data_IF_300421936453
#
_entry.id   IF_300421936453
#
_cell.length_a   1.000
_cell.length_b   1.000
_cell.length_c   1.000
_cell.angle_alpha   90.00
_cell.angle_beta   90.00
_cell.angle_gamma   90.00
#
_symmetry.space_group_name_H-M   'P 1'
#
loop_
_entity.id
_entity.type
_entity.pdbx_description
1 polymer ?
#
# COMPACT_ATOMS: atom_id res chain seq x y z
N UNK A 1 79.96 13.17 -2.79
CA UNK A 1 78.80 12.38 -1.71
C UNK A 1 77.78 13.18 -0.44
N UNK A 2 78.41 14.39 -0.34
CA UNK A 2 77.60 14.92 1.24
C UNK A 2 76.36 15.72 -0.27
N UNK A 3 76.62 16.52 -1.73
CA UNK A 3 75.42 17.20 -2.06
C UNK A 3 74.51 16.48 -2.63
N UNK A 4 74.60 15.14 -2.83
CA UNK A 4 73.31 13.90 -3.21
C UNK A 4 72.44 13.42 -2.11
N UNK A 5 73.51 14.01 -1.02
CA UNK A 5 72.48 13.13 0.53
C UNK A 5 71.60 14.45 0.63
N UNK A 6 72.34 15.47 0.38
CA UNK A 6 71.54 16.96 0.85
C UNK A 6 70.04 17.17 -0.18
N UNK A 7 70.26 16.97 -1.44
CA UNK A 7 69.24 16.69 -2.13
C UNK A 7 68.16 15.68 -2.01
N UNK A 8 68.47 14.13 -1.73
CA UNK A 8 67.64 13.56 -1.29
C UNK A 8 66.65 13.86 0.07
N UNK A 9 67.63 13.97 1.29
CA UNK A 9 66.89 14.00 2.53
C UNK A 9 65.93 15.59 2.14
N UNK A 10 66.71 16.42 2.14
CA UNK A 10 65.97 17.82 2.13
C UNK A 10 65.12 18.42 1.11
N UNK A 11 65.40 18.05 -0.31
CA UNK A 11 64.76 18.74 -1.24
C UNK A 11 63.41 17.23 -1.62
N UNK A 12 63.82 15.88 -1.90
CA UNK A 12 62.50 15.00 -1.76
C UNK A 12 62.07 14.61 -0.49
N UNK A 13 63.02 14.21 0.19
CA UNK A 13 62.06 13.06 1.13
C UNK A 13 61.70 13.97 2.63
N UNK A 14 61.95 15.21 2.78
CA UNK A 14 61.25 16.31 3.62
C UNK A 14 60.43 16.94 2.73
N UNK A 15 60.03 16.82 1.49
CA UNK A 15 58.97 17.60 1.07
C UNK A 15 57.81 16.51 1.00
N UNK A 16 57.75 15.43 0.89
CA UNK A 16 56.54 14.55 0.89
C UNK A 16 55.50 14.82 2.14
N UNK A 17 54.29 14.96 2.11
CA UNK A 17 53.43 14.93 3.17
C UNK A 17 52.88 13.55 4.04
N UNK A 18 53.61 12.26 2.91
CA UNK A 18 54.01 11.14 3.80
C UNK A 18 55.02 10.99 5.21
N UNK A 19 54.49 9.85 6.06
CA UNK A 19 55.42 9.59 7.12
C UNK A 19 56.52 8.66 6.55
N UNK A 20 58.15 9.51 6.31
CA UNK A 20 59.23 8.03 6.59
C UNK A 20 59.88 8.06 7.40
N UNK A 21 59.98 6.94 8.14
CA UNK A 21 61.04 6.35 9.32
C UNK A 21 62.11 5.48 8.57
N UNK A 22 63.20 5.97 8.92
CA UNK A 22 63.89 4.60 8.45
C UNK A 22 64.61 4.18 10.01
N UNK A 23 64.95 3.12 9.64
CA UNK A 23 65.62 2.13 11.33
C UNK A 23 66.56 0.97 10.95
N UNK A 24 66.94 1.22 12.35
CA UNK A 24 68.22 -0.18 12.05
C UNK A 24 67.41 -1.76 12.46
N UNK A 25 68.20 -2.75 11.99
CA UNK A 25 67.50 -4.07 12.11
C UNK A 25 67.23 -4.66 13.75
N UNK A 26 67.31 -3.59 15.00
CA UNK A 26 66.54 -3.53 15.98
C UNK A 26 65.41 -2.76 16.02
N UNK A 27 64.91 -2.77 14.67
CA UNK A 27 63.71 -1.43 15.19
C UNK A 27 64.27 -0.04 15.74
N UNK A 28 65.33 0.31 16.33
CA UNK A 28 65.40 1.32 16.56
C UNK A 28 65.29 2.54 15.54
N UNK A 29 65.26 3.78 15.82
CA UNK A 29 64.71 4.99 14.51
C UNK A 29 66.60 5.53 14.33
N UNK A 30 66.59 5.78 13.27
CA UNK A 30 67.79 6.38 13.00
C UNK A 30 67.51 7.72 12.25
N UNK A 31 66.42 7.45 11.32
CA UNK A 31 66.16 8.75 11.11
C UNK A 31 64.81 8.67 10.51
N UNK A 32 64.33 10.10 10.19
CA UNK A 32 62.47 10.18 9.78
C UNK A 32 62.47 11.49 9.01
N UNK A 33 61.32 11.91 8.58
CA UNK A 33 61.36 12.99 7.43
C UNK A 33 60.60 14.10 8.28
N UNK A 34 60.51 15.19 7.59
CA UNK A 34 59.44 16.42 8.32
C UNK A 34 58.20 16.71 8.58
N UNK A 35 57.52 15.42 7.84
CA UNK A 35 55.90 15.73 7.78
C UNK A 35 55.81 14.43 9.21
N UNK A 36 56.79 13.43 9.51
CA UNK A 36 56.69 12.58 10.57
C UNK A 36 57.20 13.46 11.91
N UNK A 37 58.45 14.54 11.87
CA UNK A 37 58.67 15.62 13.06
C UNK A 37 57.24 15.92 13.13
N UNK A 38 56.48 16.95 12.16
CA UNK A 38 55.39 17.97 12.13
C UNK A 38 54.44 16.94 13.06
N UNK A 39 53.92 15.74 12.92
CA UNK A 39 52.96 14.60 13.14
C UNK A 39 53.12 14.43 14.67
N UNK A 40 54.46 13.97 15.03
CA UNK A 40 54.64 13.65 15.90
C UNK A 40 54.98 15.00 17.72
N UNK A 41 55.18 15.97 16.90
CA UNK A 41 55.82 16.95 17.71
C UNK A 41 56.93 16.68 18.45
N UNK A 42 57.96 16.50 17.67
CA UNK A 42 59.30 15.91 18.01
C UNK A 42 60.29 16.30 16.87
N UNK A 43 61.48 16.37 17.05
CA UNK A 43 62.54 16.96 16.48
C UNK A 43 63.11 15.46 16.02
N UNK A 44 63.85 15.32 15.24
CA UNK A 44 64.79 14.20 15.06
C UNK A 44 65.48 13.47 16.04
N UNK A 45 66.13 14.63 16.71
CA UNK A 45 66.60 13.79 17.79
C UNK A 45 66.02 13.38 18.80
N UNK A 46 65.37 13.61 19.22
CA UNK A 46 64.19 13.24 19.96
C UNK A 46 63.84 12.06 20.39
N UNK A 47 63.55 11.27 19.12
CA UNK A 47 63.09 9.91 18.29
C UNK A 47 64.15 9.02 17.83
N UNK A 48 65.53 9.78 17.92
CA UNK A 48 66.51 8.52 17.31
C UNK A 48 67.23 7.70 18.67
N UNK A 49 67.09 6.70 18.17
CA UNK A 49 68.07 5.55 18.77
C UNK A 49 66.50 5.14 19.85
N UNK A 50 65.76 5.40 19.77
CA UNK A 50 64.40 5.15 20.50
C UNK A 50 63.68 3.42 19.36
N UNK A 51 63.29 3.21 19.72
CA UNK A 51 62.13 2.09 19.69
C UNK A 51 60.90 2.09 18.66
N UNK A 52 60.65 1.68 17.26
CA UNK A 52 59.69 1.97 16.52
C UNK A 52 58.72 2.64 17.19
N UNK A 53 58.29 1.74 18.10
CA UNK A 53 57.00 1.66 18.68
C UNK A 53 56.34 2.97 19.96
N UNK A 54 57.76 3.23 20.60
CA UNK A 54 57.75 4.11 21.62
C UNK A 54 57.01 5.79 20.54
N UNK A 55 57.16 6.13 19.48
CA UNK A 55 56.64 7.23 18.86
C UNK A 55 55.28 7.02 18.89
N UNK A 56 54.64 6.17 19.23
CA UNK A 56 53.31 5.68 18.84
C UNK A 56 52.88 5.84 20.64
N UNK A 57 53.62 5.98 21.39
CA UNK A 57 53.87 5.82 23.19
C UNK A 57 53.08 4.20 23.26
N UNK A 58 53.41 3.50 22.71
CA UNK A 58 53.09 1.75 22.54
C UNK A 58 54.56 1.53 23.85
N UNK A 59 54.34 0.23 24.64
CA UNK A 59 54.93 -0.41 25.28
C UNK A 59 55.71 -1.56 24.69
N UNK A 60 55.09 -2.28 23.34
CA UNK A 60 55.62 -3.25 22.43
C UNK A 60 55.06 -2.86 21.12
N UNK A 61 55.35 -3.86 19.82
CA UNK A 61 55.11 -3.65 18.46
C UNK A 61 53.39 -3.23 18.51
N UNK A 62 53.66 -2.59 17.21
CA UNK A 62 51.99 -2.04 17.05
C UNK A 62 51.27 -3.66 16.93
N UNK A 63 49.60 -3.82 17.18
CA UNK A 63 48.99 -4.90 16.46
C UNK A 63 49.22 -4.51 14.52
N UNK A 64 49.06 -5.39 14.00
CA UNK A 64 49.46 -5.76 12.60
C UNK A 64 50.65 -5.46 12.47
N UNK A 65 51.84 -4.79 12.79
CA UNK A 65 52.87 -4.26 12.49
C UNK A 65 53.29 -4.72 11.33
N UNK A 66 53.05 -3.76 9.96
CA UNK A 66 53.90 -4.19 9.03
C UNK A 66 55.32 -4.27 8.76
N UNK A 67 55.97 -3.66 9.74
CA UNK A 67 57.67 -3.96 10.02
C UNK A 67 58.08 -5.11 10.47
N UNK A 68 57.15 -5.52 11.34
CA UNK A 68 57.48 -7.22 11.70
C UNK A 68 57.07 -8.17 10.91
N UNK A 69 55.90 -7.87 10.13
CA UNK A 69 55.37 -8.36 9.04
C UNK A 69 56.78 -8.94 7.81
N UNK A 70 57.09 -7.48 7.42
CA UNK A 70 58.50 -7.25 6.89
C UNK A 70 59.13 -7.83 7.04
N UNK A 71 60.06 -8.03 8.81
CA UNK A 71 60.80 -8.83 8.94
C UNK A 71 60.99 -10.64 8.93
N UNK A 72 59.33 -10.92 9.33
CA UNK A 72 58.99 -12.55 8.99
C UNK A 72 59.22 -12.81 7.96
N UNK A 73 58.26 -11.92 6.84
CA UNK A 73 58.76 -12.63 5.52
C UNK A 73 60.04 -12.07 4.56
N UNK A 74 60.64 -11.06 4.86
CA UNK A 74 61.75 -10.57 4.24
C UNK A 74 60.98 -9.97 2.70
N UNK A 75 59.29 -9.64 2.85
CA UNK A 75 58.98 -8.86 1.86
C UNK A 75 58.14 -7.13 2.02
N UNK A 76 58.01 -6.56 1.25
CA UNK A 76 57.20 -5.24 1.52
C UNK A 76 56.31 -5.82 1.90
N UNK A 77 55.64 -5.11 3.13
CA UNK A 77 54.38 -5.80 3.89
C UNK A 77 53.80 -4.35 3.92
N UNK A 78 52.31 -4.08 3.66
CA UNK A 78 51.42 -3.20 4.50
C UNK A 78 50.17 -3.28 4.77
N UNK A 79 49.81 -2.60 5.46
CA UNK A 79 48.52 -2.82 6.75
C UNK A 79 47.73 -1.32 6.98
N UNK A 80 46.83 -1.36 6.87
CA UNK A 80 45.98 -0.13 7.54
C UNK A 80 45.28 -0.71 9.30
N UNK A 81 46.14 0.47 9.93
CA UNK A 81 45.99 -0.22 11.26
C UNK A 81 45.04 1.00 11.94
N UNK A 82 44.77 1.43 12.69
CA UNK A 82 44.15 2.21 13.52
C UNK A 82 45.12 2.19 14.95
N UNK A 83 45.31 3.51 14.92
CA UNK A 83 46.57 3.77 15.69
C UNK A 83 45.87 4.40 16.90
N UNK A 84 46.75 4.47 18.53
CA UNK A 84 46.17 5.29 19.67
C UNK A 84 45.41 7.02 19.83
N UNK A 85 45.75 7.55 18.39
CA UNK A 85 45.56 8.89 18.25
C UNK A 85 44.11 9.03 17.63
N UNK A 86 43.79 7.90 17.18
CA UNK A 86 42.41 7.47 16.64
C UNK A 86 42.29 7.60 15.63
N UNK A 87 43.13 7.59 14.63
CA UNK A 87 42.95 7.76 13.08
C UNK A 87 43.51 6.40 12.40
N UNK A 88 43.12 6.02 11.13
CA UNK A 88 43.68 5.57 10.08
C UNK A 88 44.87 5.25 9.50
N UNK A 89 46.10 4.49 9.82
CA UNK A 89 47.42 4.99 9.07
C UNK A 89 47.19 3.91 7.96
N UNK A 90 47.54 3.95 6.47
CA UNK A 90 48.15 3.26 5.72
C UNK A 90 49.63 3.19 6.07
N UNK A 91 50.33 2.33 6.32
CA UNK A 91 51.49 1.73 7.04
C UNK A 91 51.85 1.09 5.88
N UNK A 92 53.26 0.70 5.91
CA UNK A 92 54.36 -0.27 4.72
C UNK A 92 55.53 -0.35 5.50
N UNK A 93 56.07 -1.63 5.91
CA UNK A 93 57.28 -1.63 5.88
C UNK A 93 57.99 -2.28 4.99
N UNK A 94 59.34 -2.07 4.52
CA UNK A 94 60.15 -2.32 3.69
C UNK A 94 61.54 -2.63 4.46
N UNK A 95 62.30 -3.91 4.13
CA UNK A 95 63.24 -4.03 4.50
C UNK A 95 64.32 -3.74 3.36
N UNK A 96 65.34 -3.32 4.37
CA UNK A 96 66.54 -2.78 3.49
C UNK A 96 67.58 -4.32 3.45
N UNK A 97 68.17 -4.12 2.25
CA UNK A 97 68.89 -5.63 2.56
C UNK A 97 69.96 -4.98 1.31
N UNK A 98 71.23 -5.14 1.75
CA UNK A 98 72.32 -4.67 0.80
C UNK A 98 72.41 -6.03 -0.36
N UNK A 99 73.74 -5.51 -1.06
CA UNK A 99 73.76 -6.56 -2.24
C UNK A 99 74.05 -7.91 -1.74
N UNK A 100 74.72 -8.10 -0.76
CA UNK A 100 75.36 -9.36 -0.55
C UNK A 100 73.78 -10.45 0.38
N UNK A 101 73.14 -9.16 0.31
CA UNK A 101 71.50 -10.37 1.35
C UNK A 101 71.35 -10.30 2.78
N UNK A 102 72.31 -9.49 3.33
CA UNK A 102 72.08 -9.01 4.56
C UNK A 102 71.01 -7.71 4.97
N UNK A 103 70.15 -8.13 6.01
CA UNK A 103 69.41 -7.02 6.74
C UNK A 103 70.00 -5.93 6.91
N UNK A 104 70.04 -4.04 6.56
CA UNK A 104 70.69 -3.40 7.11
C UNK A 104 69.60 -2.44 7.59
N UNK A 105 68.49 -2.30 7.59
CA UNK A 105 67.31 -1.54 8.55
C UNK A 105 66.08 -1.98 7.71
N UNK A 106 64.88 -1.06 7.86
CA UNK A 106 63.45 -1.22 7.49
C UNK A 106 63.19 0.84 7.49
N UNK A 107 62.32 0.83 6.12
CA UNK A 107 61.95 2.06 5.68
C UNK A 107 60.37 1.62 6.42
N UNK A 108 60.00 2.60 7.17
CA UNK A 108 58.77 2.73 6.82
C UNK A 108 57.85 3.58 6.72
N UNK A 109 56.57 3.66 5.42
CA UNK A 109 56.09 4.95 5.62
C UNK A 109 54.73 4.74 5.87
N UNK A 110 53.92 5.66 6.37
CA UNK A 110 52.59 5.81 7.07
C UNK A 110 51.83 7.30 6.40
N UNK A 111 50.88 6.85 5.97
CA UNK A 111 49.38 7.97 5.24
C UNK A 111 48.31 7.51 6.19
N UNK A 112 48.09 8.85 6.84
CA UNK A 112 46.69 9.26 7.25
C UNK A 112 45.31 9.09 5.97
N UNK A 113 45.07 7.74 6.41
CA UNK A 113 43.97 7.83 5.00
C UNK A 113 42.35 7.47 5.70
N UNK A 114 42.34 8.27 7.04
CA UNK A 114 41.10 8.62 7.99
C UNK A 114 40.45 9.42 7.19
N UNK A 115 40.33 10.49 6.44
CA UNK A 115 39.42 11.09 5.40
C UNK A 115 39.09 10.67 4.31
N UNK A 116 39.94 9.63 4.07
CA UNK A 116 39.55 9.02 2.59
C UNK A 116 38.33 7.39 3.35
N UNK A 117 38.48 6.70 4.55
CA UNK A 117 37.40 5.74 4.90
C UNK A 117 36.33 6.77 5.25
N UNK A 118 35.90 8.07 5.89
CA UNK A 118 35.20 8.48 6.43
C UNK A 118 34.26 9.12 5.01
N UNK A 119 35.07 9.30 4.33
CA UNK A 119 34.29 9.59 2.79
C UNK A 119 33.91 8.64 1.87
N UNK A 120 34.48 7.12 2.17
CA UNK A 120 33.87 6.00 1.68
C UNK A 120 32.57 5.45 2.29
N UNK A 121 32.73 5.75 3.83
CA UNK A 121 31.28 5.39 5.01
C UNK A 121 30.48 6.25 4.21
N UNK A 122 30.24 7.59 4.39
CA UNK A 122 29.26 8.78 4.15
C UNK A 122 28.79 8.27 2.67
N UNK A 123 29.80 8.19 1.45
CA UNK A 123 28.96 7.73 0.17
C UNK A 123 28.11 6.55 0.28
N UNK A 124 28.61 4.93 1.30
CA UNK A 124 27.37 4.23 1.32
C UNK A 124 26.37 4.63 1.94
N UNK A 125 26.88 5.76 2.90
CA UNK A 125 25.06 5.50 3.90
C UNK A 125 24.47 6.34 2.75
N UNK A 126 24.71 7.58 1.86
CA UNK A 126 24.25 8.45 1.41
C UNK A 126 23.48 7.65 0.11
N UNK A 127 24.20 6.52 -0.49
CA UNK A 127 23.79 5.89 -1.46
C UNK A 127 22.80 4.82 -0.97
N UNK A 128 22.83 4.12 0.53
CA UNK A 128 21.27 3.66 0.54
C UNK A 128 20.19 4.58 1.08
N UNK A 129 20.66 5.83 1.63
CA UNK A 129 19.10 6.52 1.51
C UNK A 129 18.90 6.96 0.17
N UNK A 130 19.41 7.14 -0.55
CA UNK A 130 19.58 7.30 -1.91
C UNK A 130 18.34 6.31 -2.71
N UNK A 131 18.67 4.81 -2.42
CA UNK A 131 17.77 4.15 -3.01
C UNK A 131 16.60 4.22 -2.07
N UNK A 132 16.54 3.95 -0.64
CA UNK A 132 15.13 4.29 -0.21
C UNK A 132 14.52 5.13 -0.78
N UNK A 133 14.99 6.24 -1.31
CA UNK A 133 14.34 7.51 -1.14
C UNK A 133 13.54 6.89 -3.01
N UNK A 134 14.75 6.44 -3.67
CA UNK A 134 14.18 5.59 -4.94
C UNK A 134 12.41 5.05 -4.86
N UNK A 135 13.17 3.64 -4.30
CA UNK A 135 11.75 2.66 -4.15
C UNK A 135 10.89 3.70 -3.36
N UNK A 136 10.44 4.29 -2.37
CA UNK A 136 9.85 4.94 -2.38
C UNK A 136 8.80 5.99 -2.90
N UNK A 137 9.68 6.46 -4.03
CA UNK A 137 9.21 7.14 -5.43
C UNK A 137 8.75 6.71 -6.33
N UNK A 138 9.49 5.14 -6.18
CA UNK A 138 8.79 4.51 -7.67
C UNK A 138 7.65 4.28 -6.89
N UNK A 139 7.44 3.54 -5.79
CA UNK A 139 6.44 3.16 -5.50
C UNK A 139 5.20 3.89 -5.44
N UNK A 140 5.14 5.20 -5.11
CA UNK A 140 4.50 5.93 -5.05
C UNK A 140 3.73 6.50 -6.38
N UNK A 141 4.91 6.67 -7.81
CA UNK A 141 4.53 6.73 -8.90
C UNK A 141 3.71 5.48 -9.31
N UNK A 142 4.01 4.84 -8.73
CA UNK A 142 3.15 3.32 -9.57
C UNK A 142 1.59 3.24 -9.08
N UNK A 143 1.44 3.95 -7.58
CA UNK A 143 0.07 3.58 -7.35
C UNK A 143 -0.66 5.21 -7.87
N UNK A 144 0.20 6.04 -8.37
CA UNK A 144 -0.64 7.17 -8.68
C UNK A 144 -0.76 6.81 -10.06
N UNK A 145 -0.33 5.87 -11.04
CA UNK A 145 -0.70 5.76 -12.60
C UNK A 145 -1.95 4.63 -12.03
N UNK A 146 -1.97 4.12 -11.03
CA UNK A 146 -2.74 2.62 -11.01
C UNK A 146 -4.10 3.89 -10.83
N UNK A 147 -4.09 4.83 -9.93
CA UNK A 147 -5.14 5.91 -9.55
C UNK A 147 -5.68 6.62 -10.67
N UNK A 148 -4.37 7.15 -11.32
CA UNK A 148 -5.14 7.87 -12.29
C UNK A 148 -5.30 7.18 -13.95
N UNK A 149 -4.98 5.50 -13.76
CA UNK A 149 -5.57 5.07 -14.78
C UNK A 149 -7.25 4.10 -14.83
N UNK A 150 -7.51 3.84 -13.99
CA UNK A 150 -8.94 3.48 -12.84
C UNK A 150 -9.97 4.54 -12.64
N UNK A 151 -9.57 6.22 -13.09
CA UNK A 151 -9.90 7.07 -12.92
C UNK A 151 -10.41 7.69 -14.50
N UNK A 152 -9.38 7.42 -15.50
CA UNK A 152 -9.99 7.33 -16.73
C UNK A 152 -10.79 6.46 -17.16
N UNK A 153 -10.72 5.30 -17.12
CA UNK A 153 -11.89 4.11 -17.50
C UNK A 153 -12.87 4.12 -16.51
N UNK A 154 -12.92 4.81 -15.31
CA UNK A 154 -14.44 5.62 -14.60
C UNK A 154 -15.41 6.08 -15.93
N UNK A 155 -14.65 7.16 -15.95
CA UNK A 155 -14.87 8.11 -17.27
C UNK A 155 -15.33 8.00 -18.31
N UNK A 156 -14.30 7.17 -18.92
CA UNK A 156 -14.92 6.26 -20.45
C UNK A 156 -16.34 5.24 -20.34
N UNK A 157 -16.07 4.63 -19.03
CA UNK A 157 -17.51 3.58 -18.87
C UNK A 157 -18.45 4.69 -18.46
N UNK A 158 -18.61 5.48 -17.64
CA UNK A 158 -19.34 6.28 -16.97
C UNK A 158 -20.51 7.38 -18.73
N UNK A 159 -19.37 7.51 -19.54
CA UNK A 159 -19.84 8.30 -21.18
C UNK A 159 -20.38 7.11 -21.38
N UNK A 160 -20.03 5.99 -21.86
CA UNK A 160 -20.27 5.00 -22.27
C UNK A 160 -22.01 4.61 -21.80
N UNK A 161 -22.01 4.66 -20.39
CA UNK A 161 -23.45 4.04 -20.07
C UNK A 161 -24.15 5.19 -19.75
N UNK A 162 -23.31 6.65 -19.90
CA UNK A 162 -24.72 7.75 -20.19
C UNK A 162 -25.13 8.28 -21.60
N UNK A 163 -24.47 7.63 -22.65
CA UNK A 163 -24.61 8.12 -24.01
C UNK A 163 -25.53 7.33 -24.64
N UNK A 164 -25.63 5.71 -24.25
CA UNK A 164 -26.54 4.40 -24.60
C UNK A 164 -27.94 4.98 -24.03
N UNK A 165 -28.91 5.34 -23.43
CA UNK A 165 -29.59 5.34 -22.64
C UNK A 165 -30.24 6.98 -23.25
N UNK A 166 -29.34 7.94 -23.27
CA UNK A 166 -29.26 9.31 -23.92
C UNK A 166 -29.65 9.15 -25.50
N UNK A 167 -28.80 8.48 -26.43
CA UNK A 167 -29.30 8.03 -27.34
C UNK A 167 -30.49 7.44 -28.37
N UNK A 168 -30.59 6.23 -26.88
CA UNK A 168 -32.22 5.75 -27.30
C UNK A 168 -33.46 6.32 -27.18
N UNK A 169 -33.43 7.80 -26.05
CA UNK A 169 -34.53 8.99 -25.82
C UNK A 169 -34.23 9.52 -27.00
N UNK A 170 -33.46 9.97 -27.33
CA UNK A 170 -33.25 10.89 -28.90
C UNK A 170 -33.50 10.26 -29.83
N UNK A 171 -33.33 8.91 -30.58
CA UNK A 171 -33.80 8.38 -31.22
C UNK A 171 -35.12 7.80 -31.57
N UNK A 172 -35.77 6.99 -30.39
CA UNK A 172 -37.27 7.03 -30.18
C UNK A 172 -38.24 8.29 -30.23
N UNK A 173 -37.38 9.30 -29.47
CA UNK A 173 -38.23 10.13 -29.43
C UNK A 173 -38.22 11.07 -30.85
N UNK A 174 -37.43 10.95 -32.32
CA UNK A 174 -37.29 11.65 -33.33
C UNK A 174 -38.35 10.20 -33.96
N UNK A 175 -38.24 8.99 -33.57
CA UNK A 175 -39.29 8.24 -34.64
C UNK A 175 -40.81 8.38 -33.83
N UNK A 176 -41.06 8.92 -32.84
CA UNK A 176 -42.12 9.12 -32.36
C UNK A 176 -42.74 10.41 -32.99
N UNK A 177 -42.03 11.18 -33.17
CA UNK A 177 -42.64 12.46 -33.94
C UNK A 177 -42.72 12.56 -35.30
N UNK A 178 -42.94 11.07 -36.28
CA UNK A 178 -42.93 11.48 -37.52
C UNK A 178 -44.60 11.06 -37.99
N UNK A 179 -45.24 11.48 -38.54
CA UNK A 179 -46.43 11.93 -38.79
C UNK A 179 -47.14 10.69 -39.21
N UNK A 180 -46.46 9.50 -39.52
CA UNK A 180 -47.45 7.99 -40.08
C UNK A 180 -46.81 7.08 -39.09
N UNK A 181 -46.70 7.26 -37.94
CA UNK A 181 -46.28 6.26 -36.90
C UNK A 181 -47.45 5.80 -36.05
N UNK A 182 -47.62 4.47 -36.33
CA UNK A 182 -48.75 3.64 -35.84
C UNK A 182 -48.89 3.57 -34.52
N UNK A 183 -50.19 3.56 -33.84
CA UNK A 183 -50.07 4.42 -32.37
C UNK A 183 -49.81 3.11 -30.89
N UNK A 184 -49.65 2.27 -31.58
CA UNK A 184 -49.38 0.69 -30.85
C UNK A 184 -48.00 0.46 -30.66
N UNK A 185 -47.00 1.29 -32.22
CA UNK A 185 -45.86 1.21 -32.00
C UNK A 185 -44.81 2.80 -31.66
N UNK A 186 -46.03 3.92 -31.43
CA UNK A 186 -45.10 5.29 -30.73
C UNK A 186 -45.80 4.80 -29.14
N UNK A 187 -47.00 4.06 -28.31
CA UNK A 187 -46.58 3.70 -27.16
C UNK A 187 -45.75 2.79 -26.66
N UNK A 188 -45.06 2.03 -27.78
CA UNK A 188 -44.20 1.43 -27.09
C UNK A 188 -42.72 2.00 -27.30
N UNK A 189 -42.37 3.27 -28.45
CA UNK A 189 -41.54 4.12 -28.09
C UNK A 189 -41.78 4.57 -26.84
N UNK A 190 -42.60 5.07 -26.39
CA UNK A 190 -42.97 6.11 -25.22
C UNK A 190 -42.41 5.27 -23.83
N UNK A 191 -42.86 4.23 -23.84
CA UNK A 191 -42.44 3.00 -22.56
C UNK A 191 -40.98 2.82 -22.63
N UNK A 192 -40.15 3.07 -23.83
CA UNK A 192 -38.86 2.39 -24.15
C UNK A 192 -38.17 3.54 -23.43
N UNK A 193 -38.44 4.85 -24.39
CA UNK A 193 -38.41 6.57 -23.75
C UNK A 193 -38.28 6.60 -21.93
N UNK A 194 -39.44 6.48 -21.41
CA UNK A 194 -39.39 6.59 -20.00
C UNK A 194 -38.25 5.57 -19.55
N UNK A 195 -38.45 4.07 -19.46
CA UNK A 195 -37.47 3.04 -19.22
C UNK A 195 -36.42 3.80 -19.59
N UNK A 196 -35.31 4.30 -20.73
CA UNK A 196 -34.18 4.88 -20.81
C UNK A 196 -33.71 5.82 -19.65
N UNK A 197 -34.79 7.24 -19.79
CA UNK A 197 -34.84 7.88 -18.82
C UNK A 197 -34.52 7.71 -17.67
N UNK A 198 -35.41 6.50 -16.77
CA UNK A 198 -35.40 6.07 -15.55
C UNK A 198 -34.16 5.12 -15.20
N UNK A 199 -33.82 5.19 -16.36
CA UNK A 199 -32.21 4.05 -16.15
C UNK A 199 -31.10 5.31 -16.48
N UNK A 200 -31.12 6.41 -17.04
CA UNK A 200 -30.55 7.21 -16.59
C UNK A 200 -29.94 8.11 -15.28
N UNK A 201 -31.61 8.60 -14.79
CA UNK A 201 -31.48 8.88 -13.71
C UNK A 201 -30.66 7.99 -12.66
N UNK A 202 -30.76 7.02 -12.83
CA UNK A 202 -30.26 6.03 -11.54
C UNK A 202 -28.80 6.00 -12.16
N UNK A 203 -28.09 5.93 -13.03
CA UNK A 203 -27.11 6.34 -13.18
C UNK A 203 -26.24 7.72 -12.91
N UNK A 204 -26.75 8.68 -13.01
CA UNK A 204 -26.60 9.85 -12.44
C UNK A 204 -26.56 9.98 -11.06
N UNK A 205 -27.52 9.41 -10.19
CA UNK A 205 -27.38 9.54 -8.85
C UNK A 205 -26.41 8.34 -8.48
N UNK A 206 -26.34 7.06 -8.81
CA UNK A 206 -25.17 5.98 -8.46
C UNK A 206 -23.50 6.65 -8.58
N UNK A 207 -23.76 8.16 -9.53
CA UNK A 207 -22.53 8.71 -10.04
C UNK A 207 -21.91 9.70 -8.69
N UNK A 208 -23.68 10.48 -8.38
CA UNK A 208 -23.27 11.27 -7.49
C UNK A 208 -22.92 11.04 -6.08
N UNK A 209 -23.72 9.97 -5.78
CA UNK A 209 -23.38 9.27 -4.64
C UNK A 209 -21.68 8.81 -4.30
N UNK A 210 -21.47 7.93 -5.27
CA UNK A 210 -20.09 7.78 -5.47
C UNK A 210 -19.39 8.85 -5.25
N UNK A 211 -19.40 9.97 -5.98
CA UNK A 211 -18.95 11.23 -5.85
C UNK A 211 -18.49 11.86 -4.51
N UNK A 212 -19.58 11.73 -3.90
CA UNK A 212 -19.94 12.03 -2.08
C UNK A 212 -19.47 11.43 -1.71
N UNK A 213 -19.15 10.16 -1.61
CA UNK A 213 -18.44 9.19 -0.79
C UNK A 213 -17.16 9.28 -0.59
N UNK A 214 -16.89 9.34 -2.11
CA UNK A 214 -14.90 9.33 -2.35
C UNK A 214 -14.52 10.82 -1.72
N UNK A 215 -15.17 11.77 -1.82
CA UNK A 215 -15.08 13.40 -1.40
C UNK A 215 -14.88 13.51 0.25
N UNK A 216 -15.22 12.09 1.36
CA UNK A 216 -15.89 12.11 2.59
C UNK A 216 -17.01 13.13 2.70
N UNK A 217 -17.69 13.25 1.90
CA UNK A 217 -18.90 14.64 2.23
C UNK A 217 -20.07 13.97 2.45
N UNK A 218 -20.14 12.31 2.86
CA UNK A 218 -21.19 11.88 3.31
C UNK A 218 -20.82 11.65 4.80
N UNK A 219 -21.15 12.31 5.92
CA UNK A 219 -21.42 11.88 7.34
C UNK A 219 -22.29 10.93 7.91
N UNK A 220 -22.12 9.92 8.42
CA UNK A 220 -23.15 8.91 8.56
C UNK A 220 -23.92 9.76 9.53
N UNK A 221 -25.22 9.55 9.69
CA UNK A 221 -26.03 10.26 10.79
C UNK A 221 -26.12 8.83 12.25
N UNK A 222 -26.19 9.77 13.12
CA UNK A 222 -26.45 8.61 14.35
C UNK A 222 -27.35 9.17 14.58
N UNK A 223 -28.69 8.22 14.26
CA UNK A 223 -30.16 8.34 14.57
C UNK A 223 -30.21 7.12 15.48
N UNK A 224 -31.68 6.82 16.14
CA UNK A 224 -32.38 5.92 16.51
C UNK A 224 -33.64 5.69 15.94
N UNK A 225 -32.90 4.28 15.22
CA UNK A 225 -33.87 3.98 14.23
C UNK A 225 -34.53 2.13 14.53
N UNK A 226 -35.85 2.02 14.03
CA UNK A 226 -36.07 0.48 14.40
C UNK A 226 -35.79 -0.21 12.82
N UNK A 227 -34.97 -1.71 13.20
CA UNK A 227 -34.66 -2.11 12.42
C UNK A 227 -35.92 -3.04 11.68
N UNK A 228 -36.99 -2.98 12.70
CA UNK A 228 -38.16 -3.73 11.92
C UNK A 228 -38.87 -2.37 10.34
N UNK A 229 -38.66 -1.22 10.90
CA UNK A 229 -38.75 -0.16 10.01
C UNK A 229 -38.19 -0.23 8.42
N UNK A 230 -36.53 -0.63 8.88
CA UNK A 230 -35.41 -0.56 8.01
C UNK A 230 -35.74 -1.96 7.14
N UNK A 231 -36.46 -3.17 7.22
CA UNK A 231 -37.26 -3.89 6.46
C UNK A 231 -38.06 -3.68 5.58
N UNK A 232 -38.90 -3.25 6.40
CA UNK A 232 -40.47 -2.65 5.62
C UNK A 232 -40.12 -1.56 4.72
N UNK A 233 -39.38 -0.97 4.55
CA UNK A 233 -38.93 0.36 3.25
C UNK A 233 -37.73 -0.33 2.75
N UNK A 234 -36.99 -1.45 3.10
CA UNK A 234 -36.53 -2.44 1.91
C UNK A 234 -37.86 -3.15 1.41
N UNK A 235 -38.78 -3.34 1.44
CA UNK A 235 -39.36 -4.29 1.07
C UNK A 235 -40.46 -3.00 0.13
N UNK A 236 -41.26 -1.98 0.93
CA UNK A 236 -41.80 -1.21 -0.15
C UNK A 236 -41.09 -0.79 -1.30
N UNK A 237 -39.76 -0.67 -1.61
CA UNK A 237 -38.39 -0.46 -2.76
C UNK A 237 -38.47 -1.60 -3.87
N UNK A 238 -38.86 -3.03 -3.16
CA UNK A 238 -38.79 -4.08 -4.00
C UNK A 238 -39.95 -4.38 -4.52
N UNK A 239 -40.77 -4.41 -4.18
CA UNK A 239 -42.59 -5.31 -3.70
C UNK A 239 -42.79 -5.17 -4.91
N UNK A 240 -43.06 -4.31 -6.08
CA UNK A 240 -43.80 -4.01 -7.11
C UNK A 240 -42.87 -5.08 -7.93
N UNK A 241 -41.57 -4.96 -7.95
CA UNK A 241 -40.86 -6.23 -8.57
C UNK A 241 -40.70 -7.67 -8.52
N UNK A 242 -40.78 -7.65 -7.29
CA UNK A 242 -41.04 -9.12 -6.79
C UNK A 242 -42.46 -9.46 -6.99
N UNK A 243 -43.50 -8.98 -6.98
CA UNK A 243 -44.93 -9.40 -7.72
C UNK A 243 -45.24 -9.46 -8.90
N UNK A 244 -44.02 -9.24 -9.81
CA UNK A 244 -44.42 -9.50 -10.90
C UNK A 244 -43.63 -11.00 -11.49
N UNK A 245 -43.13 -11.54 -10.37
CA UNK A 245 -42.20 -12.72 -10.83
C UNK A 245 -42.69 -13.98 -9.71
N UNK A 246 -42.73 -14.67 -10.03
CA UNK A 246 -43.46 -15.94 -8.95
C UNK A 246 -41.87 -16.72 -7.72
N UNK A 247 -41.97 -15.21 -7.06
CA UNK A 247 -40.54 -15.34 -5.78
C UNK A 247 -40.96 -14.82 -4.74
N UNK A 248 -41.04 -15.51 -3.63
CA UNK A 248 -41.44 -15.27 -2.12
C UNK A 248 -39.78 -14.54 -1.56
N UNK A 249 -40.36 -13.71 -0.70
CA UNK A 249 -38.97 -12.41 -0.23
C UNK A 249 -39.53 -12.89 1.54
N UNK A 250 -38.72 -13.30 2.00
CA UNK A 250 -38.50 -13.56 3.46
C UNK A 250 -37.63 -13.03 4.34
N UNK A 251 -38.03 -12.40 5.62
CA UNK A 251 -37.31 -11.82 6.51
C UNK A 251 -37.46 -12.49 7.61
N UNK A 252 -35.71 -12.84 7.79
CA UNK A 252 -35.20 -13.95 9.37
C UNK A 252 -34.54 -12.63 10.19
N UNK A 253 -35.03 -12.57 11.08
CA UNK A 253 -34.36 -12.00 12.22
C UNK A 253 -34.42 -12.65 13.70
N UNK A 254 -32.95 -13.12 14.34
CA UNK A 254 -32.99 -13.49 15.38
C UNK A 254 -33.47 -12.51 16.71
N UNK A 255 -34.27 -13.21 17.39
CA UNK A 255 -35.25 -12.60 19.03
C UNK A 255 -34.20 -11.90 19.60
N UNK A 256 -33.18 -11.73 19.69
CA UNK A 256 -31.91 -11.56 20.67
C UNK A 256 -31.83 -10.11 20.15
N UNK A 257 -31.71 -9.70 18.64
CA UNK A 257 -31.41 -8.54 18.18
C UNK A 257 -32.52 -7.61 18.95
N UNK A 258 -32.15 -6.35 19.49
CA UNK A 258 -32.63 -5.01 19.90
C UNK A 258 -33.77 -4.46 18.58
N UNK A 259 -35.01 -3.96 18.82
CA UNK A 259 -35.53 -3.06 17.77
C UNK A 259 -34.84 -1.65 17.54
N UNK A 260 -34.45 -1.19 18.23
CA UNK A 260 -33.53 0.32 18.27
C UNK A 260 -32.60 -0.02 18.43
N UNK A 261 -32.09 0.87 17.44
CA UNK A 261 -30.65 0.92 16.65
C UNK A 261 -29.87 2.17 16.69
N UNK A 262 -28.56 2.56 16.96
CA UNK A 262 -28.46 3.99 17.25
C UNK A 262 -27.35 3.82 15.29
N UNK A 263 -28.07 4.35 14.69
CA UNK A 263 -27.05 4.70 13.24
C UNK A 263 -28.04 5.19 12.06
N UNK A 264 -27.35 5.19 10.80
CA UNK A 264 -27.78 5.47 9.58
C UNK A 264 -29.26 4.94 8.82
N UNK A 265 -30.07 4.72 9.38
CA UNK A 265 -31.08 4.00 8.73
C UNK A 265 -31.32 4.09 7.28
N UNK A 266 -31.48 5.72 6.42
CA UNK A 266 -31.12 5.47 5.41
C UNK A 266 -30.35 4.83 4.19
N UNK A 267 -29.05 4.81 4.63
CA UNK A 267 -27.65 3.68 4.10
C UNK A 267 -28.01 2.54 4.59
N UNK A 268 -28.51 1.88 5.65
CA UNK A 268 -28.36 0.68 5.82
C UNK A 268 -29.86 0.03 4.68
N UNK A 269 -30.91 1.30 4.63
CA UNK A 269 -32.28 0.50 3.75
C UNK A 269 -31.45 0.81 2.44
N UNK A 270 -30.38 1.50 1.98
CA UNK A 270 -29.91 1.48 0.11
C UNK A 270 -28.74 0.27 0.48
N UNK A 271 -28.10 -0.13 0.92
CA UNK A 271 -27.08 -1.25 1.12
C UNK A 271 -28.11 -2.43 0.92
N UNK A 272 -29.19 -2.59 1.78
CA UNK A 272 -30.11 -3.56 1.62
C UNK A 272 -31.58 -4.59 0.51
N UNK A 273 -31.68 -2.31 -0.12
CA UNK A 273 -32.74 -2.27 -1.24
C UNK A 273 -31.86 -2.90 -2.62
N UNK A 274 -30.72 -2.59 -2.57
CA UNK A 274 -29.82 -2.58 -3.51
C UNK A 274 -29.44 -3.70 -3.66
N UNK A 275 -28.82 -5.19 -2.75
CA UNK A 275 -28.91 -6.36 -2.80
C UNK A 275 -30.08 -7.21 -2.77
N UNK A 276 -31.12 -6.74 -2.52
CA UNK A 276 -32.11 -7.42 -2.51
C UNK A 276 -32.97 -7.34 -4.08
N UNK A 277 -32.74 -5.81 -4.49
CA UNK A 277 -33.11 -5.94 -5.90
C UNK A 277 -32.29 -6.34 -7.11
N UNK A 278 -30.90 -7.17 -7.20
CA UNK A 278 -30.20 -7.87 -7.57
C UNK A 278 -30.48 -9.53 -7.39
N UNK A 279 -30.70 -9.74 -6.06
CA UNK A 279 -31.48 -10.94 -5.73
C UNK A 279 -32.90 -11.26 -6.62
N UNK A 280 -33.92 -10.38 -6.86
CA UNK A 280 -35.18 -10.47 -7.05
C UNK A 280 -34.40 -10.28 -9.27
N UNK A 281 -33.41 -9.56 -9.67
CA UNK A 281 -33.20 -9.19 -11.14
C UNK A 281 -32.86 -10.77 -11.51
N UNK A 282 -31.68 -12.15 -10.88
CA UNK A 282 -31.19 -12.58 -11.25
C UNK A 282 -32.07 -13.93 -10.93
N UNK A 283 -32.83 -14.37 -9.82
CA UNK A 283 -33.83 -14.63 -9.70
C UNK A 283 -35.20 -14.99 -10.47
N UNK A 284 -35.71 -16.17 -11.38
CA UNK A 284 -36.48 -15.74 -12.35
C UNK A 284 -38.07 -16.60 -11.70
N UNK A 285 -37.27 -17.19 -10.50
CA UNK A 285 -38.74 -18.09 -9.63
C UNK A 285 -37.80 -18.78 -8.64
N UNK A 286 -38.49 -18.67 -7.47
CA UNK A 286 -38.09 -19.08 -5.97
C UNK A 286 -38.28 -18.65 -5.14
N UNK A 287 -37.23 -18.31 -3.86
CA UNK A 287 -37.11 -17.77 -2.96
C UNK A 287 -35.86 -16.77 -2.58
N UNK A 288 -36.11 -14.91 -1.88
CA UNK A 288 -35.39 -14.38 -1.35
C UNK A 288 -35.66 -14.37 0.15
N UNK A 289 -34.02 -14.63 1.05
CA UNK A 289 -34.18 -14.40 2.07
C UNK A 289 -33.21 -13.60 2.75
N UNK A 290 -33.82 -12.72 3.17
CA UNK A 290 -33.17 -11.17 4.36
C UNK A 290 -32.93 -11.80 5.84
N UNK A 291 -31.59 -12.29 6.18
CA UNK A 291 -30.97 -12.51 7.24
C UNK A 291 -30.28 -11.56 8.04
N UNK A 292 -30.85 -11.23 9.48
CA UNK A 292 -30.20 -10.42 10.13
C UNK A 292 -29.38 -11.09 11.54
N UNK A 293 -27.95 -10.87 12.13
CA UNK A 293 -27.67 -11.91 13.02
C UNK A 293 -26.99 -11.28 13.65
N UNK A 294 -27.00 -11.09 14.94
CA UNK A 294 -25.37 -10.61 16.00
C UNK A 294 -24.40 -11.36 16.05
N UNK A 295 -23.21 -10.74 15.34
CA UNK A 295 -21.87 -11.00 15.92
C UNK A 295 -21.23 -10.93 16.96
N UNK A 296 -21.35 -10.01 17.30
CA UNK A 296 -20.51 -9.03 18.62
C UNK A 296 -20.70 -8.06 19.12
N UNK A 297 -20.99 -7.59 20.45
CA UNK A 297 -21.30 -6.76 21.42
C UNK A 297 -20.80 -6.53 21.90
N UNK A 298 -19.97 -5.00 21.42
CA UNK A 298 -19.35 -4.76 22.65
C UNK A 298 -19.81 -4.12 23.46
N UNK A 299 -19.15 -2.91 24.22
CA UNK A 299 -19.90 -2.01 25.33
C UNK A 299 -21.21 -0.95 25.13
N UNK A 300 -20.34 -0.20 23.93
CA UNK A 300 -21.47 0.44 23.54
C UNK A 300 -21.76 0.41 22.29
N UNK A 301 -21.21 -0.51 21.49
CA UNK A 301 -21.65 -0.94 19.89
C UNK A 301 -21.89 -2.46 19.59
N UNK A 302 -22.39 -2.77 18.70
CA UNK A 302 -22.83 -4.13 18.10
C UNK A 302 -22.45 -4.18 17.10
N UNK A 303 -22.00 -5.16 16.19
CA UNK A 303 -21.61 -5.94 15.18
C UNK A 303 -23.00 -6.87 14.58
N UNK A 304 -23.59 -6.32 13.33
CA UNK A 304 -24.87 -7.42 13.01
C UNK A 304 -24.30 -7.60 11.58
N UNK A 305 -24.35 -9.61 11.51
CA UNK A 305 -24.20 -9.87 10.00
C UNK A 305 -25.37 -9.56 8.90
N UNK A 306 -25.50 -9.05 8.05
CA UNK A 306 -26.30 -9.19 7.46
C UNK A 306 -26.63 -10.00 6.03
N UNK A 307 -27.60 -10.84 5.59
CA UNK A 307 -27.21 -11.94 4.41
C UNK A 307 -28.73 -11.58 3.76
N UNK A 308 -28.22 -11.45 2.49
CA UNK A 308 -29.42 -11.29 1.15
C UNK A 308 -29.33 -12.64 0.28
N UNK A 309 -30.02 -13.89 0.39
CA UNK A 309 -30.13 -15.23 -0.29
C UNK A 309 -31.20 -15.19 -1.37
N UNK A 310 -30.71 -15.67 -2.73
CA UNK A 310 -31.22 -15.90 -3.95
C UNK A 310 -31.03 -17.13 -3.89
N UNK A 311 -31.94 -17.56 -4.53
CA UNK A 311 -31.88 -19.03 -5.48
C UNK A 311 -31.95 -19.02 -6.94
N UNK A 312 -31.24 -18.00 -6.99
CA UNK A 312 -31.02 -17.54 -8.82
C UNK A 312 -29.88 -18.60 -9.45
N UNK A 313 -29.59 -18.29 -10.59
CA UNK A 313 -29.01 -18.78 -11.22
C UNK A 313 -27.29 -19.18 -10.46
N UNK A 314 -26.94 -17.95 -9.90
CA UNK A 314 -25.44 -18.26 -9.23
C UNK A 314 -24.59 -17.55 -10.07
N UNK A 315 -23.28 -17.28 -9.35
CA UNK A 315 -22.46 -16.73 -10.30
C UNK A 315 -21.21 -17.38 -10.21
N UNK A 316 -20.43 -17.74 -11.78
CA UNK A 316 -19.22 -18.01 -11.91
C UNK A 316 -18.14 -17.82 -10.91
N UNK A 317 -17.33 -18.80 -10.53
CA UNK A 317 -15.96 -18.09 -9.76
C UNK A 317 -15.51 -17.13 -10.20
N UNK A 318 -15.31 -17.63 -11.51
CA UNK A 318 -14.27 -16.49 -12.15
C UNK A 318 -14.82 -14.58 -12.31
N UNK A 319 -15.98 -14.80 -12.04
CA UNK A 319 -16.77 -13.00 -11.96
C UNK A 319 -17.18 -12.86 -10.31
N UNK A 320 -16.76 -13.63 -9.40
CA UNK A 320 -17.40 -13.69 -8.54
C UNK A 320 -16.08 -12.68 -7.86
N UNK A 321 -14.90 -12.44 -8.14
CA UNK A 321 -13.63 -11.56 -8.38
C UNK A 321 -13.92 -10.54 -8.99
N UNK A 322 -13.94 -9.32 -7.87
CA UNK A 322 -13.90 -8.18 -8.69
C UNK A 322 -15.81 -7.61 -8.30
N UNK A 323 -16.53 -8.44 -8.06
CA UNK A 323 -17.52 -7.69 -8.52
C UNK A 323 -18.78 -6.33 -7.42
N UNK A 324 -17.68 -6.48 -6.65
CA UNK A 324 -17.74 -5.23 -5.60
C UNK A 324 -16.98 -3.84 -6.71
N UNK A 325 -16.56 -3.98 -7.80
CA UNK A 325 -15.26 -2.83 -8.77
C UNK A 325 -16.61 -2.33 -9.30
N UNK A 326 -16.10 -1.24 -9.27
CA UNK A 326 -17.20 -0.11 -10.34
C UNK A 326 -17.34 -0.46 -11.71
N UNK A 327 -18.29 -0.70 -12.27
CA UNK A 327 -18.78 -0.59 -13.68
C UNK A 327 -18.66 -2.49 -13.86
N UNK A 328 -18.12 -3.09 -12.99
CA UNK A 328 -17.69 -4.89 -12.97
C UNK A 328 -19.47 -5.22 -13.44
N UNK A 329 -19.51 -6.23 -14.42
CA UNK A 329 -20.93 -6.80 -14.78
C UNK A 329 -20.57 -8.30 -15.22
N UNK A 330 -21.53 -9.22 -14.62
CA UNK A 330 -21.53 -10.95 -14.77
C UNK A 330 -22.30 -11.32 -15.71
N UNK A 331 -22.76 -10.58 -16.33
CA UNK A 331 -23.46 -10.81 -17.26
C UNK A 331 -22.56 -10.72 -18.88
N UNK A 332 -22.68 -11.97 -19.68
CA UNK A 332 -22.69 -11.63 -21.34
C UNK A 332 -23.90 -12.08 -21.66
N UNK A 333 -25.08 -12.11 -21.10
CA UNK A 333 -26.14 -12.51 -21.64
C UNK A 333 -27.05 -11.12 -22.07
N UNK A 334 -27.65 -10.70 -22.85
CA UNK A 334 -28.30 -9.65 -24.05
C UNK A 334 -29.52 -9.64 -24.08
N UNK A 335 -30.63 -10.64 -23.14
CA UNK A 335 -31.92 -11.15 -23.72
C UNK A 335 -32.94 -9.85 -22.76
N UNK A 336 -32.33 -9.76 -21.45
CA UNK A 336 -33.43 -9.26 -20.14
C UNK A 336 -32.71 -7.57 -20.09
N UNK A 337 -33.97 -6.67 -20.67
CA UNK A 337 -33.60 -5.48 -20.82
C UNK A 337 -33.48 -5.21 -19.74
N UNK A 338 -32.91 -5.27 -18.69
CA UNK A 338 -32.64 -4.57 -17.17
C UNK A 338 -31.19 -4.50 -17.08
N UNK A 339 -30.45 -3.42 -18.19
CA UNK A 339 -28.87 -3.04 -18.12
C UNK A 339 -28.89 -2.24 -16.65
N UNK A 340 -27.90 -2.84 -15.61
CA UNK A 340 -27.74 -2.13 -14.91
C UNK A 340 -26.43 -1.61 -15.02
N UNK A 341 -25.82 -0.51 -14.20
CA UNK A 341 -24.74 0.21 -14.15
C UNK A 341 -23.54 -0.67 -13.88
N UNK A 342 -23.68 -1.28 -13.15
CA UNK A 342 -22.62 -2.33 -12.38
C UNK A 342 -21.93 -1.43 -11.33
N UNK A 343 -23.23 -0.26 -10.75
CA UNK A 343 -22.30 0.34 -9.61
C UNK A 343 -22.97 0.29 -8.47
N UNK A 344 -23.98 -0.48 -8.58
CA UNK A 344 -24.11 -0.36 -7.29
C UNK A 344 -23.99 -1.25 -5.92
N UNK A 345 -23.23 -2.26 -6.22
CA UNK A 345 -22.34 -3.31 -5.34
C UNK A 345 -21.23 -2.49 -5.44
N UNK A 346 -20.92 -1.80 -5.88
CA UNK A 346 -19.41 -0.74 -5.41
C UNK A 346 -19.71 0.26 -4.31
N UNK A 347 -21.18 0.87 -5.02
CA UNK A 347 -21.95 1.46 -3.77
C UNK A 347 -21.97 0.91 -2.20
N UNK A 348 -22.55 -0.20 -2.13
CA UNK A 348 -23.25 -1.06 -1.27
C UNK A 348 -21.73 -1.29 -0.30
N UNK A 349 -20.73 -1.66 -1.21
CA UNK A 349 -19.51 -1.73 -0.13
C UNK A 349 -18.91 -0.44 0.48
N UNK A 350 -18.62 0.42 -0.51
CA UNK A 350 -18.19 1.84 -0.01
C UNK A 350 -19.27 2.51 1.47
N UNK A 351 -20.63 2.29 2.15
CA UNK A 351 -21.50 2.19 2.84
C UNK A 351 -20.98 1.33 3.34
N UNK A 352 -20.88 0.02 3.43
CA UNK A 352 -20.35 -0.73 4.60
C UNK A 352 -19.53 -0.44 5.30
N UNK A 353 -17.89 0.01 4.35
CA UNK A 353 -17.01 0.27 4.52
C UNK A 353 -17.44 1.23 5.56
N UNK A 354 -17.66 3.04 5.23
CA UNK A 354 -18.69 3.71 6.18
C UNK A 354 -19.04 3.39 7.85
N UNK A 355 -19.88 2.23 7.52
CA UNK A 355 -20.58 1.72 8.76
C UNK A 355 -19.69 0.74 9.59
N UNK A 356 -18.35 0.48 9.33
CA UNK A 356 -17.38 -0.21 9.89
C UNK A 356 -17.15 -1.93 9.54
N UNK A 357 -17.87 -1.93 8.35
CA UNK A 357 -19.03 -3.46 7.88
C UNK A 357 -17.39 -3.76 6.88
N UNK A 358 -17.58 -5.09 6.57
CA UNK A 358 -17.14 -5.78 5.70
C UNK A 358 -18.42 -6.47 4.74
N UNK A 359 -18.46 -6.19 3.38
CA UNK A 359 -19.30 -7.15 2.58
C UNK A 359 -18.36 -8.15 1.47
N UNK A 360 -19.29 -9.05 1.30
CA UNK A 360 -18.93 -10.61 0.77
C UNK A 360 -20.02 -11.10 -0.46
N UNK A 361 -19.27 -12.48 -0.72
CA UNK A 361 -20.47 -13.04 -1.15
C UNK A 361 -20.37 -14.44 -1.27
N UNK A 362 -20.94 -15.74 -1.05
CA UNK A 362 -20.40 -16.90 -1.59
C UNK A 362 -21.71 -17.32 -2.60
N UNK A 363 -20.94 -18.11 -3.87
CA UNK A 363 -22.02 -18.35 -4.59
C UNK A 363 -22.25 -19.88 -5.77
N UNK A 364 -22.63 -20.50 -5.82
CA UNK A 364 -22.55 -22.00 -6.76
C UNK A 364 -23.58 -21.76 -7.84
N UNK A 365 -22.79 -22.24 -8.99
CA UNK A 365 -23.83 -22.01 -10.18
C UNK A 365 -25.19 -22.91 -10.03
N UNK A 366 -26.01 -22.84 -10.18
CA UNK A 366 -27.26 -23.08 -10.17
C UNK A 366 -28.28 -23.56 -8.84
N UNK A 367 -27.29 -22.88 -8.15
CA UNK A 367 -27.90 -23.05 -6.71
C UNK A 367 -28.45 -21.59 -5.67
N UNK A 368 -27.56 -20.74 -6.49
CA UNK A 368 -28.08 -19.51 -6.22
C UNK A 368 -26.34 -18.22 -5.66
N UNK A 369 -26.87 -17.59 -4.93
CA UNK A 369 -26.04 -16.35 -4.24
C UNK A 369 -26.55 -16.33 -3.05
N UNK A 370 -25.30 -15.73 -2.53
CA UNK A 370 -25.39 -15.04 -0.88
C UNK A 370 -24.67 -13.72 -0.46
N UNK A 371 -25.28 -12.38 -0.26
CA UNK A 371 -24.44 -11.70 -0.28
C UNK A 371 -24.75 -11.07 1.32
N UNK A 372 -23.38 -11.13 1.96
CA UNK A 372 -23.12 -10.72 3.26
C UNK A 372 -22.62 -9.45 3.33
N UNK A 373 -22.71 -8.77 4.54
CA UNK A 373 -22.01 -7.37 4.89
C UNK A 373 -22.58 -7.74 6.63
N UNK A 374 -21.30 -6.96 7.10
CA UNK A 374 -21.67 -6.62 8.61
C UNK A 374 -21.93 -4.96 8.47
N UNK A 375 -22.56 -4.36 9.51
CA UNK A 375 -22.36 -2.94 10.33
C UNK A 375 -22.50 -2.75 11.20
N UNK A 376 -21.92 -1.89 12.24
CA UNK A 376 -21.40 -1.43 13.33
C UNK A 376 -23.13 -0.65 14.07
N UNK A 377 -23.37 -0.69 14.54
CA UNK A 377 -24.58 0.19 15.26
C UNK A 377 -24.28 0.25 16.90
N UNK A 378 -24.70 1.44 17.30
CA UNK A 378 -24.95 1.52 18.67
C UNK A 378 -25.82 1.61 19.51
N UNK A 379 -26.16 0.82 20.84
CA UNK A 379 -27.36 0.38 21.85
C UNK A 379 -27.96 1.30 22.31
N UNK A 380 -29.52 1.50 21.62
CA UNK A 380 -30.20 2.39 22.32
C UNK A 380 -30.68 1.66 23.85
N UNK A 381 -30.54 2.36 24.35
CA UNK A 381 -30.94 1.87 25.96
C UNK A 381 -32.33 1.74 26.08
N UNK A 382 -32.36 0.24 25.94
CA UNK A 382 -33.19 -0.76 26.66
C UNK A 382 -34.99 -0.40 26.43
N UNK A 383 -35.49 -0.70 25.11
CA UNK A 383 -37.29 -1.10 25.52
C UNK A 383 -36.90 -2.22 24.97
N UNK A 384 -38.11 -3.42 25.51
CA UNK A 384 -38.25 -4.47 25.21
C UNK A 384 -39.22 -5.23 23.90
N UNK A 385 -38.35 -5.90 22.91
CA UNK A 385 -39.16 -6.67 22.36
C UNK A 385 -40.65 -6.38 21.99
N UNK A 386 -41.74 -5.69 21.21
CA UNK A 386 -42.74 -5.49 20.60
C UNK A 386 -42.46 -6.02 19.29
N UNK A 387 -43.22 -6.56 18.39
CA UNK A 387 -42.64 -7.43 16.97
C UNK A 387 -43.51 -6.49 16.24
N UNK A 388 -43.86 -5.57 15.40
CA UNK A 388 -44.73 -4.84 14.76
C UNK A 388 -45.42 -5.67 14.06
N UNK A 389 -47.00 -5.34 14.22
CA UNK A 389 -48.13 -5.89 13.61
C UNK A 389 -48.00 -6.07 12.47
N UNK A 390 -48.00 -5.52 11.33
CA UNK A 390 -47.54 -6.16 9.97
C UNK A 390 -46.72 -7.13 10.26
N UNK A 391 -45.84 -7.21 10.36
CA UNK A 391 -44.72 -8.95 10.34
C UNK A 391 -45.89 -10.08 10.59
N UNK A 392 -46.52 -10.06 11.27
CA UNK A 392 -47.74 -11.22 12.11
C UNK A 392 -48.36 -11.93 11.01
N UNK A 393 -48.51 -10.77 10.18
CA UNK A 393 -49.95 -11.62 8.53
C UNK A 393 -48.79 -12.23 7.68
N UNK A 394 -47.40 -12.90 8.05
CA UNK A 394 -46.60 -12.81 6.64
C UNK A 394 -45.88 -14.05 7.20
N UNK A 395 -45.89 -14.70 8.03
CA UNK A 395 -45.70 -15.97 8.45
C UNK A 395 -46.39 -17.06 8.60
N UNK A 396 -47.59 -17.22 7.47
CA UNK A 396 -48.40 -18.05 6.83
C UNK A 396 -47.64 -18.86 5.47
#
# INVERSE_FOLDING_TARGET
MNDNKQILENNILNNLDEIIIYMSPDFTIRWFNRAASEFFDRKPEDLKDKFCYEKWGLEDFCPECPIQKAEETGEIASSIVRKPDGRYWKMKGIPDIDEDGNLEGFIETALDVTPRIKAEENIKEYNRELERQQQKLMQAKKEAEKASQAKSEFLSNMSHEIRTPMNAITGLSALCLGEDVDPEKRKNYLKRINASAEYLLNIINDILDLSKIEDGKIDLKEEIFELDEVLEQTWLVVAERAKKKPIEVLFARSPEIPNELVGDKIRLTQILANLTKNAIKYTDSGEIVIKVEMLEKKEDDVKYKFAVEDTGPGIPPEKQEGIFERFNRAEASTESGSKGAGLGLAISRQLVDMMNGEIWMESEIGKGSTFYFTAEFGCSAEKKNELSPLLQNWMV
#
